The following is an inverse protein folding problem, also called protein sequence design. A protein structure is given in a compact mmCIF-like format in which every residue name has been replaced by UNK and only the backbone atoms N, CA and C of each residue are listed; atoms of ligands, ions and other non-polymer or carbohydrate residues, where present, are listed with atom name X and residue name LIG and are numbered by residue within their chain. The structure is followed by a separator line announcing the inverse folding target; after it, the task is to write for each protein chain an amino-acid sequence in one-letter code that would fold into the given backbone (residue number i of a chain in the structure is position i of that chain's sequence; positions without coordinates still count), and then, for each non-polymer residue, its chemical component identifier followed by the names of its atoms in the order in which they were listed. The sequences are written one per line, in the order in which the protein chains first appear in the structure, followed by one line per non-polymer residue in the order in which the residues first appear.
data_IF_310073030112
#
_entry.id   IF_310073030112
#
_cell.length_a   1.000
_cell.length_b   1.000
_cell.length_c   1.000
_cell.angle_alpha   90.00
_cell.angle_beta   90.00
_cell.angle_gamma   90.00
#
_symmetry.space_group_name_H-M   'P 1'
#
loop_
_entity.id
_entity.type
_entity.pdbx_description
1 polymer ?
#
# COMPACT_ATOMS: atom_id res chain seq x y z
N UNK A 1 -4.27 10.02 8.33
CA UNK A 1 -4.40 8.97 6.70
C UNK A 1 -4.06 10.02 5.80
N UNK A 2 -5.41 11.24 5.92
CA UNK A 2 -5.30 12.29 4.90
C UNK A 2 -4.08 13.49 4.46
N UNK A 3 -3.24 13.35 5.56
CA UNK A 3 -1.62 13.41 5.46
C UNK A 3 -1.12 12.61 4.22
N UNK A 4 -0.77 11.49 4.68
CA UNK A 4 -0.02 10.84 3.57
C UNK A 4 -0.77 10.60 1.69
N UNK A 5 -1.99 10.93 1.76
CA UNK A 5 -2.62 10.57 0.88
C UNK A 5 -2.43 12.00 -0.29
N UNK A 6 -2.27 13.46 0.66
CA UNK A 6 -2.36 14.62 0.71
C UNK A 6 -0.48 14.74 -0.06
N UNK A 7 0.00 13.81 0.46
CA UNK A 7 1.84 14.10 -0.13
C UNK A 7 1.61 13.45 -0.85
N UNK A 8 0.98 12.26 -1.63
CA UNK A 8 1.35 11.52 -3.03
C UNK A 8 1.62 12.87 -3.88
N UNK A 9 3.25 12.80 -4.42
CA UNK A 9 3.56 13.31 -5.59
C UNK A 9 2.93 12.79 -6.83
N UNK A 10 2.05 13.77 -7.42
CA UNK A 10 1.45 13.82 -8.58
C UNK A 10 2.47 14.17 -10.06
N UNK A 11 3.61 14.39 -9.81
CA UNK A 11 4.31 14.95 -11.02
C UNK A 11 5.29 13.58 -10.88
N UNK A 12 5.36 12.82 -9.61
CA UNK A 12 6.10 11.74 -10.29
C UNK A 12 4.83 10.39 -11.40
N UNK A 13 5.43 10.29 -12.86
CA UNK A 13 4.84 9.50 -13.31
C UNK A 13 5.11 7.98 -12.98
N UNK A 14 6.66 7.53 -12.76
CA UNK A 14 6.91 6.53 -12.49
C UNK A 14 5.75 5.66 -11.16
N UNK A 15 4.84 4.61 -11.49
CA UNK A 15 4.14 3.70 -10.54
C UNK A 15 5.00 3.43 -9.31
N UNK A 16 6.14 2.52 -9.76
CA UNK A 16 6.92 1.94 -9.02
C UNK A 16 7.57 2.74 -7.92
N UNK A 17 7.77 3.75 -8.64
CA UNK A 17 8.76 5.08 -7.46
C UNK A 17 8.06 5.24 -6.37
N UNK A 18 6.56 6.33 -7.55
CA UNK A 18 5.46 6.55 -6.15
C UNK A 18 4.78 5.39 -5.38
N UNK A 19 4.69 4.27 -5.32
CA UNK A 19 4.82 3.02 -4.46
C UNK A 19 5.42 3.11 -3.35
N UNK A 20 6.66 3.05 -4.04
CA UNK A 20 7.73 3.02 -2.44
C UNK A 20 7.75 3.85 -1.52
N UNK A 21 7.48 5.32 -2.24
CA UNK A 21 7.53 6.59 -1.36
C UNK A 21 6.33 6.52 -0.87
N UNK A 22 5.22 5.98 -1.51
CA UNK A 22 4.22 6.30 -0.19
C UNK A 22 4.28 5.05 0.44
N UNK A 23 4.48 3.71 0.17
CA UNK A 23 5.04 2.67 1.11
C UNK A 23 5.72 3.26 2.64
N UNK A 24 6.95 4.04 2.02
CA UNK A 24 8.21 4.25 3.14
C UNK A 24 7.33 5.48 3.73
N UNK A 25 6.68 6.46 3.81
CA UNK A 25 6.16 7.09 4.27
C UNK A 25 4.71 7.02 5.17
N UNK A 26 4.09 5.52 4.53
CA UNK A 26 2.86 5.19 5.29
C UNK A 26 3.97 4.40 6.80
N UNK A 27 4.87 3.26 6.10
CA UNK A 27 5.84 2.99 7.73
C UNK A 27 6.11 4.18 8.52
N UNK A 28 6.46 4.99 8.25
CA UNK A 28 7.05 6.05 9.42
C UNK A 28 5.96 6.46 10.09
N UNK A 29 5.05 6.51 9.69
CA UNK A 29 3.48 6.94 10.13
C UNK A 29 3.20 5.80 11.33
N UNK A 30 2.96 4.80 10.60
CA UNK A 30 2.44 3.46 11.53
C UNK A 30 3.69 3.55 12.80
N UNK A 31 4.74 3.32 12.77
CA UNK A 31 6.01 3.61 13.44
C UNK A 31 5.75 4.72 14.49
N UNK A 32 5.15 5.98 14.39
CA UNK A 32 4.69 7.24 15.20
C UNK A 32 3.52 6.82 15.91
N UNK A 33 2.24 6.18 15.21
CA UNK A 33 1.08 5.76 15.85
C UNK A 33 1.00 4.56 16.16
N UNK A 34 1.75 3.30 16.66
CA UNK A 34 1.66 2.26 16.55
C UNK A 34 -0.07 1.63 16.76
N UNK A 35 -0.21 1.73 18.23
CA UNK A 35 -1.30 1.79 18.92
C UNK A 35 -2.75 1.97 17.98
N UNK A 36 -2.79 3.12 17.56
CA UNK A 36 -3.68 3.89 16.22
C UNK A 36 -3.92 2.42 14.99
N UNK A 37 -2.85 2.05 14.60
CA UNK A 37 -2.90 1.25 13.53
C UNK A 37 -3.13 -0.33 14.46
N UNK A 38 -2.94 -0.38 15.58
CA UNK A 38 -3.06 -2.01 16.04
C UNK A 38 -5.12 -1.88 16.09
N UNK A 39 -5.17 -0.78 16.44
CA UNK A 39 -7.05 -0.50 16.86
C UNK A 39 -7.77 -0.34 15.15
N UNK A 40 -6.98 0.34 13.93
CA UNK A 40 -7.81 -0.10 12.74
C UNK A 40 -7.61 -1.29 12.32
N UNK A 41 -6.59 -2.10 12.48
CA UNK A 41 -6.09 -3.12 12.00
C UNK A 41 -7.25 -4.18 12.48
N UNK A 42 -7.28 -4.15 13.77
CA UNK A 42 -8.75 -4.68 14.63
C UNK A 42 -9.89 -4.34 14.72
N UNK A 43 -10.43 -2.82 14.15
CA UNK A 43 -11.53 -2.96 13.37
C UNK A 43 -11.70 -3.41 12.20
N UNK A 44 -10.71 -3.76 11.32
CA UNK A 44 -10.96 -4.10 9.70
C UNK A 44 -11.17 -5.83 9.44
N UNK A 45 -10.84 -6.06 10.85
CA UNK A 45 -10.87 -7.74 11.26
C UNK A 45 -12.36 -7.54 11.82
N UNK A 46 -13.06 -6.46 12.39
CA UNK A 46 -14.35 -7.16 13.25
C UNK A 46 -15.13 -7.52 12.37
N UNK A 47 -16.32 -8.45 12.30
CA UNK A 47 -16.90 -9.03 11.72
C UNK A 47 -18.14 -9.03 12.03
N UNK A 48 -19.01 -8.71 13.37
CA UNK A 48 -19.99 -8.66 14.26
C UNK A 48 -20.70 -7.38 13.46
N UNK A 49 -22.38 -8.24 13.27
CA UNK A 49 -23.00 -7.21 11.89
C UNK A 49 -23.59 -5.93 12.91
N UNK A 50 -23.02 -5.87 14.18
CA UNK A 50 -23.79 -4.20 14.95
C UNK A 50 -22.90 -3.03 14.22
N UNK A 51 -21.69 -3.53 13.74
CA UNK A 51 -20.61 -2.03 13.70
C UNK A 51 -19.87 -2.93 12.22
N UNK A 52 -19.50 -4.16 11.53
CA UNK A 52 -19.07 -4.04 9.91
C UNK A 52 -19.59 -3.09 9.11
N UNK A 53 -20.89 -2.31 9.38
CA UNK A 53 -21.35 -1.91 8.17
C UNK A 53 -20.92 0.04 8.85
N UNK A 54 -20.68 0.06 9.79
CA UNK A 54 -20.27 1.21 10.41
C UNK A 54 -19.06 1.55 10.11
N UNK A 55 -18.16 0.84 10.36
CA UNK A 55 -16.93 0.61 10.00
C UNK A 55 -16.10 0.68 8.49
N UNK A 56 -17.07 -0.15 7.70
CA UNK A 56 -16.67 0.05 5.90
C UNK A 56 -17.41 1.28 5.85
N UNK A 57 -18.04 1.97 6.06
CA UNK A 57 -18.83 3.41 5.65
C UNK A 57 -17.52 4.42 6.35
N UNK A 58 -16.74 4.04 7.09
CA UNK A 58 -15.65 5.00 7.32
C UNK A 58 -14.05 4.91 7.21
N UNK A 59 -13.76 3.59 6.64
CA UNK A 59 -12.31 3.22 5.82
C UNK A 59 -12.97 3.30 4.85
N UNK A 60 -13.90 2.76 3.89
CA UNK A 60 -13.96 2.19 2.94
C UNK A 60 -13.64 4.00 1.70
N UNK A 61 -14.44 4.80 2.09
CA UNK A 61 -13.89 6.49 1.57
C UNK A 61 -11.88 6.60 1.32
N UNK A 62 -11.52 6.51 2.71
CA UNK A 62 -10.22 6.63 2.84
C UNK A 62 -9.38 6.33 1.92
N UNK A 63 -9.46 4.71 1.69
CA UNK A 63 -9.10 3.11 0.72
C UNK A 63 -9.12 4.26 -0.78
N UNK A 64 -10.61 3.55 -1.30
CA UNK A 64 -10.97 4.42 -2.63
C UNK A 64 -10.31 5.68 -2.70
N UNK A 65 -9.89 6.81 -2.06
CA UNK A 65 -9.59 7.95 -2.57
C UNK A 65 -7.98 7.72 -2.78
N UNK A 66 -7.29 6.79 -1.78
CA UNK A 66 -5.76 6.29 -1.91
C UNK A 66 -5.27 5.64 -2.49
N UNK A 67 -6.32 4.86 -3.17
CA UNK A 67 -6.25 3.98 -4.57
C UNK A 67 -6.37 5.28 -5.48
N UNK A 68 -7.31 6.04 -6.04
CA UNK A 68 -7.70 7.33 -7.15
C UNK A 68 -6.28 8.10 -6.80
N UNK A 69 -5.54 8.49 -6.01
CA UNK A 69 -4.23 9.29 -5.80
C UNK A 69 -3.33 8.55 -6.86
N UNK A 70 -2.90 7.32 -6.04
CA UNK A 70 -2.18 6.30 -6.40
C UNK A 70 -1.82 6.22 -7.69
N UNK A 71 -2.77 6.19 -8.27
CA UNK A 71 -2.59 5.49 -10.16
C UNK A 71 -3.29 6.53 -11.17
N UNK A 72 -3.35 8.08 -10.48
CA UNK A 72 -3.60 9.63 -10.82
C UNK A 72 -2.19 10.06 -11.52
N UNK A 73 -2.21 10.39 -12.72
CA UNK A 73 -0.92 11.03 -13.66
C UNK A 73 0.03 9.94 -13.51
N UNK A 74 -0.17 8.60 -13.88
CA UNK A 74 0.99 7.07 -14.48
C UNK A 74 1.34 7.87 -15.39
N UNK A 75 2.36 7.58 -15.51
CA UNK A 75 3.41 7.68 -16.98
C UNK A 75 3.01 6.08 -18.03
N UNK A 76 2.03 5.58 -18.39
CA UNK A 76 1.88 4.26 -18.92
C UNK A 76 2.69 3.81 -20.08
N UNK A 77 3.96 4.95 -20.56
CA UNK A 77 4.67 4.76 -21.48
C UNK A 77 5.84 4.69 -20.94
N UNK A 78 6.33 4.13 -19.63
CA UNK A 78 7.42 3.60 -18.90
C UNK A 78 7.08 1.66 -19.00
N UNK A 79 6.06 1.24 -19.32
CA UNK A 79 5.76 0.15 -19.29
C UNK A 79 6.22 -0.60 -20.90
N UNK A 80 6.60 -2.03 -20.87
CA UNK A 80 6.64 -2.55 -22.51
C UNK A 80 5.48 -2.39 -23.08
N UNK A 81 6.24 -2.05 -24.42
CA UNK A 81 5.07 -2.04 -25.63
C UNK A 81 4.20 -3.34 -25.89
N UNK A 82 4.89 -4.96 -25.16
CA UNK A 82 4.31 -5.95 -25.37
C UNK A 82 3.35 -6.72 -24.43
N UNK A 83 3.54 -5.73 -23.21
CA UNK A 83 2.85 -6.12 -21.87
C UNK A 83 0.86 -5.48 -22.02
N UNK A 84 0.14 -6.60 -21.36
CA UNK A 84 -0.92 -5.69 -21.13
C UNK A 84 -1.06 -5.12 -19.93
N UNK A 85 -0.75 -3.08 -20.28
CA UNK A 85 -0.88 -2.39 -18.86
C UNK A 85 -1.43 -2.55 -18.05
N UNK A 86 -2.94 -2.78 -18.38
CA UNK A 86 -4.42 -2.75 -17.40
C UNK A 86 -3.90 -4.10 -16.43
N UNK A 87 -3.64 -5.33 -17.08
CA UNK A 87 -3.27 -6.93 -16.09
C UNK A 87 -2.26 -6.66 -15.48
N UNK A 88 -0.91 -5.84 -16.49
CA UNK A 88 0.26 -5.62 -15.28
C UNK A 88 -0.03 -4.84 -13.59
N UNK A 89 -1.00 -3.77 -14.12
CA UNK A 89 -1.36 -2.82 -12.53
C UNK A 89 -2.11 -3.66 -11.94
N UNK A 90 -2.76 -4.80 -12.19
CA UNK A 90 -3.68 -5.63 -11.41
C UNK A 90 -2.90 -6.54 -10.96
N UNK A 91 -1.90 -7.27 -11.63
CA UNK A 91 -1.27 -8.39 -10.64
C UNK A 91 0.13 -7.45 -9.78
N UNK A 92 0.05 -6.22 -9.93
CA UNK A 92 0.68 -5.60 -9.08
C UNK A 92 0.25 -4.76 -7.76
N UNK A 93 -1.40 -4.53 -8.01
CA UNK A 93 -1.92 -4.22 -6.75
C UNK A 93 -1.92 -5.74 -6.17
N UNK A 94 -2.88 -7.41 -6.49
CA UNK A 94 -2.65 -8.34 -6.05
C UNK A 94 -1.20 -8.28 -5.28
N UNK A 95 0.08 -8.06 -5.58
CA UNK A 95 0.70 -8.19 -4.67
C UNK A 95 0.99 -7.39 -3.80
N UNK A 96 0.81 -6.04 -3.83
CA UNK A 96 0.91 -4.97 -2.97
C UNK A 96 -0.36 -5.74 -1.55
N UNK A 97 -1.27 -5.76 -1.69
CA UNK A 97 -2.34 -5.97 -0.92
C UNK A 97 -2.22 -7.23 -0.41
N UNK A 98 -1.47 -8.67 -0.64
CA UNK A 98 -0.76 -9.41 -0.28
C UNK A 98 0.67 -9.97 0.23
N UNK A 99 0.97 -8.42 0.13
CA UNK A 99 2.51 -8.20 0.74
C UNK A 99 1.71 -7.52 2.04
N UNK A 100 1.28 -6.67 2.11
CA UNK A 100 0.69 -5.94 3.18
C UNK A 100 0.18 -7.07 4.05
N UNK A 101 -1.12 -7.83 3.72
CA UNK A 101 -1.77 -9.17 4.38
C UNK A 101 -0.59 -9.73 5.24
N UNK A 102 0.73 -10.00 4.42
CA UNK A 102 1.44 -11.00 4.88
C UNK A 102 2.11 -10.56 5.86
N UNK A 103 2.53 -9.12 6.03
CA UNK A 103 2.80 -8.46 6.98
C UNK A 103 2.05 -8.50 8.20
N UNK A 104 0.89 -7.76 8.17
CA UNK A 104 0.19 -7.85 9.32
C UNK A 104 -0.22 -9.10 9.83
N UNK A 105 -0.26 -9.98 9.58
CA UNK A 105 -0.14 -11.52 9.98
C UNK A 105 0.58 -12.18 10.82
N UNK A 106 2.38 -11.56 10.50
CA UNK A 106 3.32 -11.47 11.11
C UNK A 106 3.70 -10.61 12.89
N UNK A 107 2.94 -9.26 12.54
CA UNK A 107 2.62 -8.96 14.12
C UNK A 107 1.78 -9.21 14.24
N UNK A 108 2.24 -8.94 16.05
CA UNK A 108 1.52 -9.02 16.90
C UNK A 108 0.66 -7.88 17.47
N UNK A 109 1.87 -6.65 17.60
CA UNK A 109 1.62 -4.84 17.41
C UNK A 109 2.65 -4.56 16.43
N UNK A 110 1.90 -3.18 15.78
CA UNK A 110 2.47 -1.93 15.20
C UNK A 110 3.85 -1.39 15.60
N UNK A 111 4.01 -1.76 17.12
CA UNK A 111 5.18 -1.42 18.55
C UNK A 111 6.47 -2.23 17.72
N UNK A 112 6.11 -3.62 17.08
CA UNK A 112 7.29 -4.29 17.03
C UNK A 112 7.72 -3.72 15.41
N UNK A 113 7.35 -3.07 14.49
CA UNK A 113 7.70 -2.45 13.63
C UNK A 113 9.36 -1.67 13.28
N UNK A 114 9.67 -1.08 14.44
CA UNK A 114 11.23 -0.83 14.63
C UNK A 114 11.62 -1.71 13.76
N UNK A 115 11.99 -2.78 13.97
CA UNK A 115 13.00 -3.87 14.00
C UNK A 115 12.51 -4.95 12.17
N UNK A 116 11.32 -4.93 12.78
CA UNK A 116 10.10 -5.17 11.38
C UNK A 116 10.42 -4.69 9.90
N UNK A 117 10.04 -3.55 10.36
CA UNK A 117 9.49 -2.48 9.21
C UNK A 117 10.88 -2.49 8.05
N UNK A 118 11.96 -2.39 8.41
CA UNK A 118 13.36 -2.28 7.64
C UNK A 118 13.17 -3.58 6.54
N UNK A 119 13.27 -4.73 7.43
CA UNK A 119 13.54 -6.19 6.89
C UNK A 119 12.12 -6.43 5.75
N UNK A 120 11.02 -6.13 5.69
CA UNK A 120 9.74 -5.61 5.06
C UNK A 120 9.82 -4.97 3.98
N UNK A 121 10.47 -3.72 4.49
CA UNK A 121 10.35 -2.76 2.91
C UNK A 121 11.74 -3.39 2.02
N UNK A 122 13.05 -4.20 2.90
CA UNK A 122 14.11 -4.68 1.85
C UNK A 122 13.63 -6.10 1.48
N UNK A 123 12.85 -6.58 1.70
CA UNK A 123 12.20 -7.42 1.01
C UNK A 123 10.94 -7.56 0.10
N UNK A 124 9.99 -5.89 0.17
CA UNK A 124 9.14 -5.21 -0.83
C UNK A 124 10.08 -5.15 -2.12
N UNK A 125 11.36 -4.52 -2.30
CA UNK A 125 11.87 -4.03 -2.80
C UNK A 125 12.47 -5.06 -4.03
N UNK A 126 12.51 -6.32 -3.13
CA UNK A 126 12.60 -7.53 -4.00
C UNK A 126 11.57 -7.67 -5.47
N UNK A 127 10.51 -7.95 -4.31
CA UNK A 127 9.20 -8.20 -5.31
C UNK A 127 8.83 -6.82 -6.01
N UNK A 128 9.07 -5.86 -6.02
CA UNK A 128 9.46 -4.86 -6.64
C UNK A 128 9.96 -4.92 -7.94
N UNK A 129 11.09 -4.97 -7.77
CA UNK A 129 12.28 -5.13 -8.64
C UNK A 129 12.01 -6.14 -9.58
N UNK A 130 11.69 -7.54 -9.04
CA UNK A 130 11.01 -8.94 -10.17
C UNK A 130 9.76 -8.46 -10.85
N UNK A 131 8.82 -7.00 -10.46
CA UNK A 131 7.67 -6.72 -11.13
C UNK A 131 8.07 -5.68 -11.77
N UNK A 132 8.73 -4.94 -11.68
CA UNK A 132 9.20 -3.57 -12.62
C UNK A 132 10.18 -4.71 -14.24
N UNK A 133 11.03 -5.38 -13.70
CA UNK A 133 11.92 -5.53 -14.99
C UNK A 133 10.77 -6.86 -15.47
N UNK A 134 9.80 -7.46 -15.11
CA UNK A 134 8.77 -7.73 -15.80
C UNK A 134 7.63 -7.13 -16.27
N UNK A 135 7.55 -5.83 -16.57
CA UNK A 135 6.20 -5.04 -17.00
C UNK A 135 7.12 -3.64 -17.34
N UNK A 136 8.27 -2.85 -17.13
CA UNK A 136 8.82 -1.74 -17.31
C UNK A 136 9.97 -1.87 -18.53
N UNK A 137 10.33 -1.04 -19.59
CA UNK A 137 11.38 -1.08 -20.37
C UNK A 137 12.65 -1.25 -19.87
#
# INVERSE_FOLDING_TARGET
MDKIIDEIDLNNGDLFDRIYNVGLKKLYVQMEFPHLFDLMTAAVAEDSEAVRDSIAMKLGPVYSESQKKLYENIDYSLFREDVDVEKAIEILSWTMNGYADKAIEQLTSFEDLSDFGKKYLEEWERYSEILKYSFYK
#
